data_IF_807272075648
#
_entry.id   IF_807272075648
#
_cell.length_a   1.000
_cell.length_b   1.000
_cell.length_c   1.000
_cell.angle_alpha   90.00
_cell.angle_beta   90.00
_cell.angle_gamma   90.00
#
_symmetry.space_group_name_H-M   'P 1'
#
loop_
_entity.id
_entity.type
_entity.pdbx_description
1 polymer ?
#
# COMPACT_ATOMS: atom_id res chain seq x y z
N UNK A 1 11.97 -3.61 8.00
CA UNK A 1 11.54 -4.81 8.70
C UNK A 1 10.14 -5.91 8.09
N UNK A 2 10.43 -6.90 7.88
CA UNK A 2 9.35 -7.48 7.14
C UNK A 2 9.14 -8.59 8.19
N UNK A 3 7.39 -8.43 8.07
CA UNK A 3 6.15 -9.34 8.90
C UNK A 3 5.62 -10.25 8.18
N UNK A 4 5.95 -11.34 7.81
CA UNK A 4 4.94 -12.48 7.07
C UNK A 4 4.33 -12.08 5.53
N UNK A 5 5.72 -11.08 5.13
CA UNK A 5 5.55 -11.36 3.30
C UNK A 5 4.10 -10.02 2.90
N UNK A 6 3.39 -9.63 4.21
CA UNK A 6 1.93 -8.97 3.90
C UNK A 6 2.53 -7.69 4.35
N UNK A 7 3.54 -6.94 4.51
CA UNK A 7 3.51 -6.05 5.40
C UNK A 7 5.00 -5.58 5.49
N UNK A 8 5.24 -4.75 5.91
CA UNK A 8 7.01 -3.70 6.73
C UNK A 8 7.06 -2.74 7.11
N UNK A 9 7.56 -2.78 8.14
CA UNK A 9 7.82 -1.84 8.25
C UNK A 9 9.07 -0.79 8.11
N UNK A 10 8.98 -0.17 6.87
CA UNK A 10 10.15 0.21 6.00
C UNK A 10 10.00 1.61 6.21
N UNK A 11 9.21 2.32 6.59
CA UNK A 11 9.36 4.09 6.91
C UNK A 11 10.09 3.59 8.22
N UNK A 12 11.08 5.44 8.32
CA UNK A 12 11.68 5.55 9.44
C UNK A 12 12.88 4.73 9.69
N UNK A 13 12.99 4.15 8.99
CA UNK A 13 14.62 3.51 8.85
C UNK A 13 14.73 2.08 10.03
N UNK A 14 13.64 1.55 10.80
CA UNK A 14 13.59 0.69 11.83
C UNK A 14 14.61 -0.62 11.44
N UNK A 15 14.52 -0.80 10.25
CA UNK A 15 15.11 -2.26 9.51
C UNK A 15 16.85 -1.92 9.33
N UNK A 16 17.24 -0.51 8.92
CA UNK A 16 18.84 -0.19 9.13
C UNK A 16 18.89 -0.31 10.83
N UNK A 17 18.31 0.11 12.03
CA UNK A 17 18.95 0.49 13.02
C UNK A 17 19.07 -1.26 13.70
N UNK A 18 17.84 -2.07 13.42
CA UNK A 18 18.09 -3.71 13.31
C UNK A 18 19.37 -4.12 12.53
N UNK A 19 19.22 -4.22 11.50
CA UNK A 19 20.63 -4.25 10.86
C UNK A 19 22.19 -3.76 11.51
N UNK A 20 21.98 -2.55 11.60
CA UNK A 20 23.32 -2.15 12.06
C UNK A 20 23.48 -2.63 13.98
N UNK A 21 22.62 -3.19 14.84
CA UNK A 21 22.38 -4.07 15.61
C UNK A 21 22.96 -5.75 15.43
N UNK A 22 23.43 -6.07 14.10
CA UNK A 22 22.88 -7.32 14.29
C UNK A 22 21.64 -8.01 14.35
N UNK A 23 20.83 -7.46 14.36
CA UNK A 23 19.34 -8.17 14.91
C UNK A 23 19.20 -8.91 13.76
N UNK A 24 18.62 -10.33 13.61
CA UNK A 24 18.24 -10.62 12.42
C UNK A 24 16.61 -10.89 12.45
N UNK A 25 15.92 -11.13 13.34
CA UNK A 25 15.20 -11.83 13.89
C UNK A 25 14.16 -11.52 15.25
N UNK A 26 13.19 -11.35 15.66
CA UNK A 26 12.42 -11.48 16.71
C UNK A 26 11.59 -12.58 16.20
N UNK A 27 11.23 -13.95 17.11
CA UNK A 27 10.40 -14.81 16.94
C UNK A 27 9.56 -14.96 18.45
N UNK A 28 8.54 -14.61 18.79
CA UNK A 28 7.53 -14.61 19.89
C UNK A 28 6.02 -15.34 20.04
N UNK A 29 6.35 -16.22 20.69
CA UNK A 29 5.14 -17.07 21.22
C UNK A 29 4.41 -16.97 22.68
N UNK A 30 3.48 -16.21 22.88
CA UNK A 30 2.51 -15.91 23.76
C UNK A 30 1.44 -16.68 24.86
N UNK A 31 1.49 -17.29 25.75
CA UNK A 31 0.58 -17.72 26.70
C UNK A 31 -0.58 -16.94 27.34
N UNK A 32 0.06 -16.44 27.98
CA UNK A 32 -0.66 -15.09 29.05
C UNK A 32 -1.19 -14.10 28.44
N UNK A 33 -2.71 -14.03 29.42
CA UNK A 33 -3.53 -12.76 29.09
C UNK A 33 -3.17 -11.82 29.84
N UNK A 34 -3.53 -10.63 28.93
CA UNK A 34 -3.73 -9.22 29.73
C UNK A 34 -3.94 -9.29 30.68
N UNK A 35 -3.40 -8.57 31.51
CA UNK A 35 -3.88 -8.13 32.76
C UNK A 35 -5.05 -6.68 32.44
N UNK A 36 -6.18 -6.82 32.87
CA UNK A 36 -6.82 -5.65 32.38
C UNK A 36 -7.04 -4.57 33.75
N UNK A 37 -6.63 -3.38 34.34
CA UNK A 37 -6.62 -2.89 35.41
C UNK A 37 -7.87 -2.61 35.76
N UNK A 38 -8.83 -2.07 35.14
CA UNK A 38 -10.29 -2.13 35.23
C UNK A 38 -11.58 -2.77 34.11
N UNK A 39 -11.45 -4.10 34.07
CA UNK A 39 -12.23 -4.98 33.31
C UNK A 39 -13.70 -4.52 32.55
N UNK A 40 -14.23 -4.03 34.12
CA UNK A 40 -15.90 -3.77 33.71
C UNK A 40 -15.63 -2.41 32.22
N UNK A 41 -15.61 -1.32 33.18
CA UNK A 41 -14.84 -0.03 32.18
C UNK A 41 -13.92 -0.80 31.07
N UNK A 42 -13.41 -1.29 30.41
CA UNK A 42 -12.65 -2.03 29.45
C UNK A 42 -13.85 -2.60 28.64
N UNK A 43 -14.79 -2.91 28.75
CA UNK A 43 -15.39 -4.04 28.40
C UNK A 43 -16.93 -3.32 27.68
N UNK A 44 -16.90 -2.43 28.80
CA UNK A 44 -17.95 -1.39 28.36
C UNK A 44 -17.74 -0.13 27.12
N UNK A 45 -16.33 -0.36 27.04
CA UNK A 45 -15.30 0.84 25.94
C UNK A 45 -15.39 0.29 24.79
N UNK A 46 -15.00 -1.09 24.67
CA UNK A 46 -14.71 -1.75 23.56
C UNK A 46 -16.11 -2.06 23.10
N UNK A 47 -16.88 -2.73 23.94
CA UNK A 47 -18.63 -2.43 22.93
C UNK A 47 -18.85 -1.65 22.68
N UNK A 48 -18.89 -0.49 23.20
CA UNK A 48 -19.45 0.88 22.81
C UNK A 48 -18.68 1.25 21.15
N UNK A 49 -17.66 0.94 21.23
CA UNK A 49 -16.63 1.72 20.24
C UNK A 49 -16.64 0.73 18.88
N UNK A 50 -16.99 -1.04 19.28
CA UNK A 50 -17.36 -1.91 18.69
C UNK A 50 -18.77 -1.10 17.24
N UNK A 51 -19.81 -0.58 18.14
CA UNK A 51 -21.28 -0.20 17.97
C UNK A 51 -20.72 0.78 16.80
N UNK A 52 -20.18 1.76 17.50
CA UNK A 52 -19.36 2.96 16.46
C UNK A 52 -18.74 2.51 15.36
N UNK A 53 -18.16 1.37 15.25
CA UNK A 53 -17.83 0.89 14.52
C UNK A 53 -18.66 0.31 13.37
N UNK A 54 -19.73 -0.45 13.62
CA UNK A 54 -20.55 -1.00 13.02
C UNK A 54 -21.77 0.01 12.26
N UNK A 55 -21.76 1.00 12.98
CA UNK A 55 -22.97 1.99 12.30
C UNK A 55 -22.63 2.78 11.55
N UNK A 56 -21.46 3.43 11.47
CA UNK A 56 -20.84 3.78 10.11
C UNK A 56 -20.42 3.01 9.33
N UNK A 57 -21.30 4.15 7.88
CA UNK A 57 -21.10 3.14 6.76
C UNK A 57 -19.62 3.00 6.22
N UNK A 58 -18.74 3.74 6.44
CA UNK A 58 -17.01 4.25 6.46
C UNK A 58 -16.69 2.62 6.97
N UNK A 59 -16.72 2.25 7.98
CA UNK A 59 -16.16 1.16 8.46
C UNK A 59 -16.86 -0.10 8.72
N UNK A 60 -17.81 0.28 8.34
CA UNK A 60 -18.94 -1.17 8.34
C UNK A 60 -18.31 -1.65 7.00
N UNK A 61 -18.67 -1.03 5.70
CA UNK A 61 -18.68 -1.11 4.08
C UNK A 61 -17.10 -0.55 3.40
N UNK A 62 -17.14 0.42 3.70
CA UNK A 62 -16.72 0.77 2.46
C UNK A 62 -14.97 0.19 2.96
N UNK A 63 -14.35 0.65 3.93
CA UNK A 63 -13.12 -0.19 4.51
C UNK A 63 -13.53 -1.47 4.51
N UNK A 64 -13.98 -2.50 4.95
CA UNK A 64 -13.93 -4.00 4.51
C UNK A 64 -14.10 -4.51 3.10
N UNK A 65 -14.66 -3.49 2.48
CA UNK A 65 -14.80 -4.26 0.47
C UNK A 65 -13.81 -3.58 0.31
N UNK A 66 -13.24 -2.10 0.14
CA UNK A 66 -12.03 -1.37 -0.78
C UNK A 66 -10.86 -1.09 0.14
N UNK A 67 -10.96 -1.33 1.41
CA UNK A 67 -9.54 -0.82 1.70
C UNK A 67 -9.59 0.50 1.82
N UNK A 68 -8.52 1.01 2.67
CA UNK A 68 -8.10 2.39 2.56
C UNK A 68 -7.90 3.22 1.32
N UNK A 69 -8.06 1.97 0.10
CA UNK A 69 -8.07 2.60 -1.37
C UNK A 69 -9.42 3.04 -2.07
N UNK A 70 -10.54 3.48 -1.04
CA UNK A 70 -11.37 3.69 -1.44
C UNK A 70 -11.46 5.23 -1.09
N UNK A 71 -10.28 5.82 -0.72
CA UNK A 71 -10.36 7.65 -0.61
C UNK A 71 -9.22 7.74 -2.11
N UNK A 72 -9.16 7.12 -2.74
CA UNK A 72 -8.02 7.34 -4.16
C UNK A 72 -9.35 8.68 -5.22
N UNK A 73 -10.59 7.27 -5.62
CA UNK A 73 -11.43 8.42 -6.08
C UNK A 73 -11.84 9.82 -5.65
N UNK A 74 -12.58 9.93 -4.14
CA UNK A 74 -12.76 10.91 -3.31
C UNK A 74 -12.07 12.04 -3.28
N UNK A 75 -10.34 11.38 -3.24
CA UNK A 75 -9.87 12.39 -3.08
C UNK A 75 -9.10 13.17 -4.24
N UNK A 76 -9.11 12.32 -5.40
CA UNK A 76 -9.25 12.73 -7.50
C UNK A 76 -10.13 13.72 -7.36
N UNK A 77 -11.33 13.53 -7.35
CA UNK A 77 -11.75 14.33 -7.12
C UNK A 77 -12.63 15.80 -6.54
N UNK A 78 -11.90 16.46 -5.34
CA UNK A 78 -11.54 16.95 -4.81
C UNK A 78 -10.33 17.75 -5.17
N UNK A 79 -9.76 17.23 -5.97
CA UNK A 79 -8.31 17.90 -6.71
C UNK A 79 -6.87 17.85 -6.23
N UNK A 80 -6.89 16.84 -4.89
CA UNK A 80 -5.83 16.71 -3.92
C UNK A 80 -4.90 15.70 -3.47
N UNK A 81 -4.93 14.91 -4.64
CA UNK A 81 -4.52 13.83 -5.28
C UNK A 81 -3.09 14.39 -5.91
N UNK A 82 -2.51 14.95 -5.03
CA UNK A 82 -0.56 14.86 -5.39
C UNK A 82 -0.57 13.88 -7.50
N UNK A 83 -0.32 14.22 -7.98
CA UNK A 83 0.22 13.39 -9.37
C UNK A 83 1.11 14.00 -9.93
N UNK A 84 2.49 13.06 -10.65
CA UNK A 84 3.61 13.80 -10.99
C UNK A 84 4.26 14.22 -10.30
N UNK A 85 5.07 13.56 -9.12
CA UNK A 85 5.66 14.31 -8.40
C UNK A 85 5.01 15.87 -8.17
N UNK A 86 4.13 16.01 -7.63
CA UNK A 86 3.23 17.21 -7.16
C UNK A 86 2.72 18.19 -8.04
N UNK A 87 3.26 17.88 -9.16
CA UNK A 87 2.98 18.89 -10.88
C UNK A 87 1.23 19.17 -10.78
N UNK A 88 0.69 18.32 -10.27
CA UNK A 88 -0.88 18.55 -10.66
C UNK A 88 -1.65 17.74 -9.16
N UNK A 89 -2.82 18.11 -9.10
CA UNK A 89 -4.09 17.54 -7.94
C UNK A 89 -4.88 16.66 -8.41
N UNK A 90 -5.08 16.44 -9.59
CA UNK A 90 -5.79 15.18 -10.22
C UNK A 90 -4.68 14.44 -11.11
N UNK A 91 -5.23 13.11 -10.73
CA UNK A 91 -4.38 12.04 -11.57
C UNK A 91 -5.77 11.40 -12.45
N UNK A 92 -6.03 11.95 -13.94
CA UNK A 92 -7.29 11.19 -14.95
C UNK A 92 -7.41 9.57 -14.51
N UNK A 93 -6.39 8.91 -14.40
CA UNK A 93 -5.99 7.70 -14.75
C UNK A 93 -6.42 6.84 -12.78
N UNK A 94 -7.14 7.35 -12.17
CA UNK A 94 -7.45 7.42 -10.35
C UNK A 94 -8.01 6.08 -10.89
N UNK A 95 -9.72 6.08 -11.01
CA UNK A 95 -10.34 5.09 -11.31
C UNK A 95 -9.89 3.78 -11.82
N UNK A 96 -8.62 3.93 -12.47
CA UNK A 96 -7.95 2.55 -12.99
C UNK A 96 -7.38 2.09 -11.31
N UNK A 97 -6.74 2.68 -10.53
CA UNK A 97 -6.18 2.21 -9.49
C UNK A 97 -6.70 2.14 -8.15
N UNK A 98 -8.17 2.36 -8.15
CA UNK A 98 -8.68 2.58 -6.89
C UNK A 98 -9.72 1.40 -6.30
N UNK A 99 -9.55 1.73 -5.25
CA UNK A 99 -10.43 0.50 -4.31
C UNK A 99 -11.34 -0.28 -5.08
N UNK A 100 -12.08 0.29 -5.26
CA UNK A 100 -12.86 -0.26 -5.98
C UNK A 100 -12.78 -0.93 -7.58
N UNK A 101 -11.39 -0.37 -8.49
CA UNK A 101 -11.15 -1.22 -9.10
C UNK A 101 -10.15 -2.41 -8.94
N UNK A 102 -9.73 -2.25 -7.11
CA UNK A 102 -8.90 -3.52 -6.88
C UNK A 102 -9.75 -4.75 -6.36
N UNK A 103 -10.92 -4.38 -5.92
CA UNK A 103 -11.99 -5.08 -5.70
C UNK A 103 -12.96 -5.70 -7.16
N UNK A 104 -12.64 -4.98 -7.70
CA UNK A 104 -13.25 -5.52 -9.04
C UNK A 104 -12.69 -6.65 -9.55
N UNK A 105 -11.16 -6.56 -9.66
CA UNK A 105 -10.59 -7.35 -10.74
C UNK A 105 -9.39 -8.00 -10.03
N UNK A 106 -8.77 -7.81 -8.91
CA UNK A 106 -7.59 -8.31 -7.90
C UNK A 106 -7.86 -9.02 -6.76
N UNK A 107 -8.70 -8.95 -6.55
CA UNK A 107 -9.17 -9.02 -4.77
C UNK A 107 -9.15 -10.34 -4.73
N UNK A 108 -8.56 -11.22 -3.94
CA UNK A 108 -8.39 -12.39 -3.46
C UNK A 108 -9.97 -12.73 -2.44
N UNK A 109 -11.08 -12.82 -2.04
CA UNK A 109 -11.84 -12.19 -1.31
C UNK A 109 -11.57 -13.54 -0.12
N UNK A 110 -10.91 -15.13 -0.40
CA UNK A 110 -11.28 -16.04 0.14
C UNK A 110 -10.26 -15.51 1.18
N UNK A 111 -8.97 -15.15 0.84
CA UNK A 111 -7.36 -14.95 1.39
C UNK A 111 -7.57 -13.77 2.46
N UNK A 112 -8.35 -12.45 1.61
CA UNK A 112 -8.70 -10.95 3.04
C UNK A 112 -8.74 -11.54 4.33
N UNK A 113 -9.38 -12.64 4.72
CA UNK A 113 -10.17 -13.09 5.85
C UNK A 113 -8.40 -13.24 6.88
N UNK A 114 -7.75 -14.25 6.17
CA UNK A 114 -6.57 -14.32 6.83
C UNK A 114 -5.49 -12.87 6.88
N UNK A 115 -5.74 -11.96 6.04
CA UNK A 115 -5.07 -10.66 6.37
C UNK A 115 -5.99 -9.60 7.50
N UNK A 116 -6.51 -9.94 8.14
CA UNK A 116 -7.89 -9.24 8.79
C UNK A 116 -6.58 -9.21 10.47
N UNK A 117 -6.43 -7.94 10.81
CA UNK A 117 -5.97 -7.92 11.86
C UNK A 117 -6.69 -8.31 13.18
N UNK A 118 -5.85 -9.25 13.78
CA UNK A 118 -6.41 -10.15 15.36
C UNK A 118 -7.40 -8.79 16.28
N UNK A 119 -8.52 -9.43 16.30
CA UNK A 119 -9.71 -8.92 16.66
C UNK A 119 -10.06 -7.32 16.29
N UNK A 120 -9.75 -7.21 14.45
CA UNK A 120 -10.55 -5.85 14.30
C UNK A 120 -11.62 -6.21 13.60
N UNK A 121 -12.87 -5.18 14.01
CA UNK A 121 -13.92 -4.87 13.22
C UNK A 121 -13.67 -4.59 12.26
N UNK A 122 -13.04 -3.65 11.62
CA UNK A 122 -12.78 -2.86 10.25
C UNK A 122 -12.61 -3.81 9.45
N UNK A 123 -11.83 -4.62 8.85
CA UNK A 123 -11.52 -5.82 8.60
C UNK A 123 -10.73 -4.76 7.36
N UNK A 124 -9.91 -3.89 7.30
CA UNK A 124 -9.49 -3.30 6.25
C UNK A 124 -7.90 -4.07 5.43
N UNK A 125 -7.30 -4.80 5.70
CA UNK A 125 -7.12 -5.58 4.97
C UNK A 125 -6.85 -5.98 3.72
N UNK A 126 -6.24 -6.50 2.48
CA UNK A 126 -6.47 -6.70 1.62
C UNK A 126 -5.63 -7.63 1.08
N UNK A 127 -6.06 -8.98 0.18
CA UNK A 127 -5.25 -9.89 0.06
C UNK A 127 -5.23 -9.73 -1.63
N UNK A 128 -4.59 -9.88 -2.55
CA UNK A 128 -4.77 -9.02 -4.04
C UNK A 128 -3.95 -10.45 -4.85
N UNK A 129 -4.27 -10.76 -5.87
CA UNK A 129 -3.95 -11.42 -6.95
C UNK A 129 -3.92 -11.59 -8.42
N UNK A 130 -2.41 -11.25 -9.05
CA UNK A 130 -2.43 -10.86 -10.57
C UNK A 130 -2.14 -12.61 -11.49
N UNK A 131 -3.32 -12.78 -11.99
CA UNK A 131 -2.56 -14.00 -12.13
C UNK A 131 -2.53 -14.13 -14.00
N UNK A 132 -2.51 -12.94 -14.62
CA UNK A 132 -2.29 -13.01 -16.26
C UNK A 132 -0.78 -11.97 -16.50
N UNK A 133 0.10 -11.70 -17.17
CA UNK A 133 1.01 -10.95 -17.50
C UNK A 133 1.96 -10.79 -17.07
N UNK A 134 2.91 -9.73 -17.64
CA UNK A 134 4.09 -9.76 -16.88
C UNK A 134 4.35 -9.40 -15.54
N UNK A 135 3.51 -8.99 -14.64
CA UNK A 135 3.13 -8.40 -13.39
C UNK A 135 2.87 -9.67 -12.54
N UNK A 136 2.65 -10.66 -12.35
CA UNK A 136 2.25 -12.05 -12.20
C UNK A 136 2.67 -11.56 -10.46
N UNK A 137 1.71 -12.54 -9.59
CA UNK A 137 2.28 -12.48 -7.94
C UNK A 137 1.23 -12.35 -7.12
N UNK A 138 1.68 -12.55 -5.73
CA UNK A 138 0.08 -12.31 -4.68
C UNK A 138 0.44 -11.88 -3.79
N UNK A 139 -0.29 -11.14 -2.83
CA UNK A 139 -0.09 -10.97 -1.47
C UNK A 139 -0.87 -9.60 -0.78
N UNK A 140 0.07 -9.24 0.21
CA UNK A 140 -1.15 -7.98 0.73
C UNK A 140 -1.19 -6.97 -0.14
N UNK A 141 -2.66 -6.11 -0.52
CA UNK A 141 -2.99 -5.47 -1.68
C UNK A 141 -2.36 -3.92 -1.15
N UNK A 142 -2.19 -3.33 -2.04
CA UNK A 142 -2.28 -2.08 -1.99
C UNK A 142 -2.78 -1.19 -0.93
N UNK A 143 -2.54 -0.59 -0.22
CA UNK A 143 -2.95 0.70 0.84
C UNK A 143 -3.54 1.90 -0.11
N UNK A 144 -3.84 2.78 0.14
CA UNK A 144 -4.41 4.21 -0.42
C UNK A 144 -3.02 4.94 -0.69
N UNK A 145 -2.19 4.88 0.52
CA UNK A 145 -0.72 5.54 0.37
C UNK A 145 0.52 5.06 -0.80
N UNK A 146 0.27 3.31 -0.71
CA UNK A 146 1.37 2.84 -1.35
C UNK A 146 0.70 2.68 -3.11
N UNK A 147 -0.75 3.37 -3.13
CA UNK A 147 -1.21 3.42 -4.62
C UNK A 147 -1.17 4.77 -5.07
N UNK A 148 -1.07 5.75 -4.08
CA UNK A 148 -0.58 6.90 -4.83
C UNK A 148 0.78 6.87 -4.91
N UNK A 149 1.64 6.63 -4.39
CA UNK A 149 2.64 6.58 -4.24
C UNK A 149 3.29 5.91 -5.95
N UNK A 150 3.19 4.65 -5.94
CA UNK A 150 3.33 3.68 -6.94
C UNK A 150 2.32 4.41 -8.13
N UNK A 151 1.44 4.75 -8.21
CA UNK A 151 0.06 5.35 -9.33
C UNK A 151 0.34 6.89 -9.53
N UNK A 152 -0.67 7.34 -8.80
CA UNK A 152 -0.68 8.84 -9.36
C UNK A 152 0.79 9.48 -8.69
N UNK A 153 1.95 9.33 -8.14
CA UNK A 153 3.11 9.88 -8.09
C UNK A 153 3.67 10.13 -9.18
N UNK A 154 3.71 8.67 -9.50
CA UNK A 154 4.48 8.21 -10.91
C UNK A 154 3.83 8.50 -12.37
N UNK A 155 2.86 8.99 -12.38
CA UNK A 155 1.45 8.81 -13.43
C UNK A 155 0.96 7.37 -14.07
N UNK A 156 1.39 6.10 -13.21
CA UNK A 156 1.01 5.04 -13.31
C UNK A 156 -0.28 4.87 -13.20
N UNK A 157 -1.34 4.37 -13.93
CA UNK A 157 -2.67 3.76 -14.11
C UNK A 157 -2.39 2.57 -14.18
N UNK A 158 -1.55 1.41 -14.79
CA UNK A 158 -1.63 0.36 -14.63
C UNK A 158 -1.70 -0.38 -13.15
N UNK A 159 -2.76 -1.11 -12.57
CA UNK A 159 -2.75 -1.47 -11.79
C UNK A 159 -2.00 -2.88 -11.24
N UNK A 160 -2.09 -3.69 -12.23
CA UNK A 160 -0.97 -4.50 -11.62
C UNK A 160 0.54 -4.50 -11.76
N UNK A 161 1.12 -3.23 -12.08
CA UNK A 161 2.32 -2.60 -12.22
C UNK A 161 2.53 -1.99 -10.86
N UNK A 162 1.41 -1.45 -10.19
CA UNK A 162 1.53 -0.77 -9.52
C UNK A 162 1.50 -1.82 -8.58
N UNK A 163 0.84 -2.87 -8.16
CA UNK A 163 0.44 -3.86 -7.25
C UNK A 163 1.80 -4.64 -7.21
N UNK A 164 2.41 -5.08 -8.46
CA UNK A 164 3.65 -6.00 -8.31
C UNK A 164 4.57 -4.69 -7.32
N UNK A 165 4.72 -3.99 -7.88
CA UNK A 165 5.64 -3.19 -6.95
C UNK A 165 5.67 -2.86 -5.58
N UNK A 166 4.63 -3.09 -5.25
CA UNK A 166 3.91 -2.84 -3.59
C UNK A 166 4.39 -4.71 -3.32
N UNK A 167 4.03 -5.33 -3.84
CA UNK A 167 4.64 -7.01 -3.99
C UNK A 167 6.64 -6.59 -3.29
N UNK A 168 7.09 -6.56 -4.59
CA UNK A 168 8.42 -6.07 -3.95
C UNK A 168 8.63 -5.09 -2.46
N UNK A 169 8.15 -4.34 -2.79
CA UNK A 169 8.48 -3.50 -1.70
C UNK A 169 8.07 -4.11 0.06
N UNK A 170 6.93 -4.37 0.05
CA UNK A 170 6.50 -5.70 1.07
C UNK A 170 7.80 -6.70 1.46
N UNK A 171 8.18 -7.47 0.04
CA UNK A 171 9.02 -8.43 0.25
C UNK A 171 10.56 -8.05 0.51
N UNK A 172 10.90 -6.84 0.57
CA UNK A 172 12.28 -6.38 0.44
C UNK A 172 12.19 -5.24 1.59
N UNK A 173 10.80 -5.43 2.27
CA UNK A 173 10.74 -4.05 3.47
C UNK A 173 11.38 -2.99 3.22
N UNK A 174 11.00 -2.49 1.95
CA UNK A 174 11.37 -0.79 1.51
C UNK A 174 9.59 0.11 2.00
N UNK A 175 10.57 0.92 2.28
CA UNK A 175 9.18 2.23 1.99
C UNK A 175 8.43 2.53 0.95
N UNK A 176 7.48 2.48 0.70
CA UNK A 176 6.95 2.50 -0.94
C UNK A 176 6.77 3.76 -0.88
N UNK A 177 6.25 4.66 0.04
CA UNK A 177 5.90 5.84 -0.04
C UNK A 177 7.36 6.63 -0.71
N UNK A 178 7.97 6.40 0.00
CA UNK A 178 9.96 7.06 -0.15
C UNK A 178 10.01 6.54 -1.44
N UNK A 179 10.19 5.39 -1.85
CA UNK A 179 10.29 4.59 -3.35
C UNK A 179 9.72 5.44 -4.21
N UNK A 180 8.12 5.50 -4.19
CA UNK A 180 7.17 6.02 -5.54
C UNK A 180 8.07 7.74 -5.66
N UNK A 181 8.36 8.45 -4.49
CA UNK A 181 8.96 9.51 -4.59
C UNK A 181 10.63 9.66 -5.70
N UNK A 182 11.12 8.63 -5.42
CA UNK A 182 12.47 8.82 -5.82
C UNK A 182 12.20 8.23 -7.12
N UNK A 183 11.11 7.42 -7.75
CA UNK A 183 10.77 7.30 -9.28
C UNK A 183 10.18 8.19 -9.51
N UNK A 184 9.28 8.80 -8.84
CA UNK A 184 8.48 10.20 -9.18
C UNK A 184 9.70 11.08 -9.70
N UNK A 185 10.73 11.06 -8.77
CA UNK A 185 11.73 12.48 -8.90
C UNK A 185 12.40 12.25 -10.37
N UNK A 186 13.01 10.82 -10.27
CA UNK A 186 13.72 10.03 -11.49
C UNK A 186 13.25 10.35 -12.84
N UNK A 187 11.41 10.18 -12.95
CA UNK A 187 10.53 10.29 -14.00
C UNK A 187 10.94 12.02 -14.19
N UNK A 188 10.80 12.85 -13.42
CA UNK A 188 10.72 14.02 -13.59
C UNK A 188 11.79 14.90 -14.10
N UNK A 189 13.61 14.15 -13.44
CA UNK A 189 14.72 14.67 -13.75
C UNK A 189 14.97 14.06 -15.71
N UNK A 190 14.44 12.91 -15.41
CA UNK A 190 14.54 12.53 -17.14
C UNK A 190 13.74 13.03 -18.05
N UNK A 191 12.61 13.70 -18.23
CA UNK A 191 11.95 14.42 -18.54
C UNK A 191 12.20 15.66 -18.86
N UNK A 192 13.04 16.75 -17.95
CA UNK A 192 13.99 18.09 -17.69
C UNK A 192 15.28 17.46 -18.57
N UNK A 193 15.70 16.08 -18.91
CA UNK A 193 17.02 16.46 -19.69
C UNK A 193 18.13 16.53 -18.86
N UNK A 194 17.65 15.98 -17.14
CA UNK A 194 18.64 16.34 -16.11
C UNK A 194 19.70 15.07 -16.36
N UNK A 195 19.07 13.75 -16.16
CA UNK A 195 19.51 12.32 -16.38
C UNK A 195 19.16 12.16 -17.89
N UNK A 196 20.77 11.38 -18.56
CA UNK A 196 20.96 10.86 -20.03
C UNK A 196 20.42 9.78 -19.87
N UNK A 197 19.77 9.13 -21.15
CA UNK A 197 19.13 8.30 -21.34
C UNK A 197 19.84 6.80 -21.33
N UNK A 198 21.31 6.94 -21.44
CA UNK A 198 22.82 6.01 -20.94
C UNK A 198 22.70 5.65 -19.59
N UNK A 199 22.48 6.40 -18.62
CA UNK A 199 22.38 6.24 -17.20
C UNK A 199 21.40 5.31 -16.92
N UNK A 200 20.16 4.92 -17.58
CA UNK A 200 18.96 4.06 -17.61
C UNK A 200 19.34 3.04 -17.60
N UNK A 201 20.39 2.51 -18.29
CA UNK A 201 20.88 0.98 -18.93
C UNK A 201 19.30 0.03 -20.01
N UNK A 202 19.04 1.10 -20.16
CA UNK A 202 17.78 1.01 -21.36
C UNK A 202 16.69 1.03 -21.31
N UNK A 203 16.75 1.09 -19.92
CA UNK A 203 15.43 0.94 -19.35
C UNK A 203 14.30 2.58 -19.88
N UNK A 204 12.67 2.91 -20.33
CA UNK A 204 12.55 3.56 -20.77
C UNK A 204 12.06 4.08 -19.33
N UNK A 205 12.49 5.38 -18.84
CA UNK A 205 11.95 5.89 -17.41
C UNK A 205 11.40 7.32 -18.06
N UNK A 206 9.78 6.80 -17.88
CA UNK A 206 8.63 7.93 -18.41
C UNK A 206 7.81 8.00 -17.22
N UNK A 207 6.70 9.17 -17.23
CA UNK A 207 5.57 9.03 -16.51
C UNK A 207 4.49 8.07 -17.11
N UNK A 208 4.24 7.27 -16.25
CA UNK A 208 3.55 6.28 -16.72
C UNK A 208 3.68 4.66 -16.93
N UNK A 209 5.46 4.77 -16.98
CA UNK A 209 5.98 3.14 -17.27
C UNK A 209 6.00 2.59 -16.08
N UNK A 210 4.82 1.31 -16.05
CA UNK A 210 4.51 0.53 -15.87
C UNK A 210 6.00 -0.89 -15.11
N UNK A 211 6.47 -0.06 -16.66
CA UNK A 211 7.51 -1.48 -16.64
C UNK A 211 8.99 -0.81 -16.03
N UNK A 212 9.25 0.81 -15.75
CA UNK A 212 10.14 1.28 -15.39
C UNK A 212 9.41 1.46 -13.66
N UNK A 213 8.34 1.68 -13.13
CA UNK A 213 7.93 1.19 -11.79
C UNK A 213 8.77 0.25 -11.03
N UNK A 214 8.41 -0.44 -11.65
CA UNK A 214 8.53 -2.50 -11.35
C UNK A 214 9.79 -2.37 -11.28
N UNK A 215 10.51 -1.91 -12.73
CA UNK A 215 12.51 -2.66 -12.37
C UNK A 215 12.96 -1.63 -11.23
N UNK A 216 12.75 -0.46 -11.33
CA UNK A 216 13.35 0.64 -9.89
C UNK A 216 13.16 0.17 -8.80
N UNK A 217 11.88 -0.76 -8.61
CA UNK A 217 11.54 -1.07 -7.58
C UNK A 217 12.46 -2.71 -6.86
#
# INVERSE_FOLDING_TARGET
>A
MINDKSRAAGRGGHGAVWSSKKLKAIAVRGHMRLKIAREDAYREIVSRSMELARKSPVTSEALPKYGTAVLVNVINAHGIFPTRNFQTGVFPGASEISGERIAETIMDWEKQKEEICWGCVLGCARYTRITKGPYTGEGGGPEYETVWAFGAQTGTSDLAAVSKANYLANELGLDAISMGHVIGTLMELVEKGKIPGEKLRGLNVTWGSGEALVELT
#
